data_IF_420798934717
#
_entry.id   IF_420798934717
#
_cell.length_a   1.000
_cell.length_b   1.000
_cell.length_c   1.000
_cell.angle_alpha   90.00
_cell.angle_beta   90.00
_cell.angle_gamma   90.00
#
_symmetry.space_group_name_H-M   'P 1'
#
loop_
_entity.id
_entity.type
_entity.pdbx_description
1 polymer ?
#
# COMPACT_ATOMS: atom_id res chain seq x y z
N UNK A 1 2.27 -3.04 -4.66
CA UNK A 1 3.68 -2.53 -5.35
C UNK A 1 4.13 -1.43 -3.83
N UNK A 2 5.49 -1.93 -4.08
CA UNK A 2 6.46 -1.13 -3.05
C UNK A 2 5.93 0.23 -3.29
N UNK A 3 6.74 1.05 -1.77
CA UNK A 3 6.03 2.71 -2.06
C UNK A 3 4.86 3.14 -2.34
N UNK A 4 3.54 2.26 -2.65
CA UNK A 4 2.58 2.54 -3.33
C UNK A 4 1.75 3.12 -1.86
N UNK A 5 0.64 3.77 -2.06
CA UNK A 5 -0.53 3.73 -1.13
C UNK A 5 -1.18 3.12 -1.47
N UNK A 6 -2.24 2.62 -0.52
CA UNK A 6 -3.35 1.95 -0.95
C UNK A 6 -4.02 2.74 0.20
N UNK A 7 -5.10 2.43 0.25
CA UNK A 7 -6.28 2.23 1.78
C UNK A 7 -6.67 0.94 1.97
N UNK A 8 -6.80 1.44 3.23
CA UNK A 8 -6.80 0.20 4.43
C UNK A 8 -8.17 0.27 5.26
N UNK A 9 -9.63 0.17 5.14
CA UNK A 9 -10.68 0.36 5.71
C UNK A 9 -10.43 1.64 5.73
N UNK A 10 -10.56 2.43 4.27
CA UNK A 10 -10.65 4.20 4.22
C UNK A 10 -9.35 5.27 4.47
N UNK A 11 -7.91 4.28 5.22
CA UNK A 11 -7.07 4.86 5.99
C UNK A 11 -6.07 4.35 4.83
N UNK A 12 -5.29 5.66 4.65
CA UNK A 12 -3.82 5.40 3.11
C UNK A 12 -2.64 4.28 4.21
N UNK A 13 -2.63 3.74 3.21
CA UNK A 13 -0.83 2.56 4.06
C UNK A 13 -0.42 2.55 2.66
N UNK A 14 0.67 2.84 3.14
CA UNK A 14 2.18 2.49 2.42
C UNK A 14 2.81 1.38 2.35
N UNK A 15 3.05 0.30 1.09
CA UNK A 15 3.78 -0.90 1.64
C UNK A 15 5.04 -1.18 1.42
N UNK A 16 5.98 -1.34 2.14
CA UNK A 16 7.28 -0.92 2.76
C UNK A 16 8.08 -2.22 1.84
N UNK A 17 7.28 -3.33 2.32
CA UNK A 17 7.92 -4.41 1.93
C UNK A 17 6.76 -5.71 1.44
N UNK A 18 6.96 -6.22 0.60
CA UNK A 18 6.04 -7.70 -0.51
C UNK A 18 6.88 -8.82 -0.34
N UNK A 19 6.17 -9.92 -0.21
CA UNK A 19 7.17 -11.35 -0.41
C UNK A 19 5.78 -12.53 -0.44
N UNK A 20 6.09 -13.27 -0.84
CA UNK A 20 5.28 -14.34 -1.23
C UNK A 20 5.43 -16.00 0.13
N UNK A 21 4.51 -16.35 0.31
CA UNK A 21 4.86 -17.46 1.49
C UNK A 21 3.57 -18.27 1.33
N UNK A 22 4.14 -19.59 0.50
CA UNK A 22 2.75 -20.58 0.16
C UNK A 22 1.65 -20.31 -0.70
N UNK A 23 2.00 -19.55 -1.49
CA UNK A 23 1.12 -18.81 -2.35
C UNK A 23 0.33 -17.97 -2.15
N UNK A 24 0.50 -17.40 -0.50
CA UNK A 24 0.10 -16.18 -0.38
C UNK A 24 0.72 -14.74 -0.35
N UNK A 25 0.40 -13.83 -0.88
CA UNK A 25 0.99 -12.56 -1.13
C UNK A 25 0.49 -11.62 0.53
N UNK A 26 2.14 -11.23 0.76
CA UNK A 26 1.93 -10.65 2.29
C UNK A 26 2.88 -9.41 1.96
N UNK A 27 2.59 -8.57 2.82
CA UNK A 27 2.74 -6.99 2.74
C UNK A 27 3.11 -6.67 3.96
N UNK A 28 4.28 -5.76 4.22
CA UNK A 28 4.40 -4.67 5.26
C UNK A 28 4.08 -3.56 4.91
N UNK A 29 2.61 -3.02 5.72
CA UNK A 29 2.68 -1.74 5.44
C UNK A 29 3.27 -0.80 6.79
N UNK A 30 2.75 0.32 6.25
CA UNK A 30 3.50 1.64 6.93
C UNK A 30 1.65 2.36 7.14
N UNK A 31 1.08 2.62 8.22
CA UNK A 31 -0.40 3.97 8.55
C UNK A 31 0.19 5.13 8.83
N UNK A 32 -0.33 6.32 8.76
CA UNK A 32 -0.17 7.57 9.14
C UNK A 32 0.47 8.03 9.79
N UNK A 33 -0.12 6.79 11.08
CA UNK A 33 0.59 7.13 12.54
C UNK A 33 2.34 6.84 12.55
N UNK A 34 2.40 6.15 11.74
CA UNK A 34 3.99 5.44 11.37
C UNK A 34 4.13 3.64 12.42
N UNK A 35 2.91 2.94 12.36
CA UNK A 35 2.41 2.05 12.57
C UNK A 35 2.95 0.60 11.31
N UNK A 36 3.68 -0.01 11.74
CA UNK A 36 4.07 -1.01 11.03
C UNK A 36 3.11 -2.35 10.78
N UNK A 37 2.00 -2.99 10.24
CA UNK A 37 1.66 -3.63 9.87
C UNK A 37 1.85 -5.20 8.81
N UNK A 38 1.92 -6.43 9.07
CA UNK A 38 1.88 -7.06 8.49
C UNK A 38 0.91 -7.87 8.40
N UNK A 39 0.10 -8.24 7.05
CA UNK A 39 -1.36 -8.82 6.28
C UNK A 39 -0.63 -8.92 4.99
N UNK A 40 -1.73 -10.15 4.63
CA UNK A 40 -2.27 -10.18 3.23
C UNK A 40 -2.37 -9.54 2.80
N UNK A 41 -2.17 -8.76 1.23
CA UNK A 41 -2.84 -8.28 0.43
C UNK A 41 -4.12 -7.92 0.18
N UNK A 42 -4.55 -8.74 0.06
CA UNK A 42 -6.26 -8.98 -0.03
C UNK A 42 -6.73 -7.54 1.14
N UNK A 43 -7.71 -7.35 0.33
CA UNK A 43 -8.23 -6.08 1.13
C UNK A 43 -7.48 -4.65 1.05
N UNK A 44 -6.42 -4.28 0.75
CA UNK A 44 -5.83 -3.37 -0.42
C UNK A 44 -6.89 -2.61 -1.20
N UNK A 45 -7.00 -1.63 -1.16
CA UNK A 45 -7.84 -0.69 -1.94
C UNK A 45 -7.18 0.13 -3.25
N UNK A 46 -6.92 0.41 -4.24
CA UNK A 46 -5.99 1.20 -4.47
C UNK A 46 -6.65 2.50 -4.41
N UNK A 47 -5.98 3.49 -3.80
CA UNK A 47 -6.27 4.68 -4.19
C UNK A 47 -6.54 5.06 -5.77
N UNK A 48 -7.59 5.69 -5.80
CA UNK A 48 -7.75 6.64 -7.32
C UNK A 48 -6.48 7.03 -7.05
N UNK A 49 -6.13 7.02 -8.36
CA UNK A 49 -5.07 7.86 -9.21
C UNK A 49 -5.60 9.55 -9.52
N UNK A 50 -5.76 9.93 -8.23
CA UNK A 50 -5.58 11.71 -8.65
C UNK A 50 -4.32 11.55 -9.27
N UNK A 51 -4.23 11.42 -10.94
CA UNK A 51 -3.36 12.13 -11.43
C UNK A 51 -2.36 13.20 -11.12
N UNK A 52 -1.43 13.01 -10.50
CA UNK A 52 -0.77 13.61 -10.14
C UNK A 52 0.30 14.03 -11.76
N UNK A 53 -0.98 15.16 -12.52
CA UNK A 53 -0.49 15.87 -13.30
C UNK A 53 0.55 17.10 -13.38
N UNK A 54 1.57 16.38 -12.64
CA UNK A 54 2.90 17.14 -13.10
C UNK A 54 3.25 17.43 -14.63
N UNK A 55 2.50 18.56 -14.49
CA UNK A 55 3.00 19.00 -16.13
C UNK A 55 4.28 19.47 -15.95
N UNK A 56 5.13 19.05 -16.39
CA UNK A 56 6.57 19.12 -16.61
C UNK A 56 6.88 20.18 -17.91
N UNK A 57 7.31 21.42 -17.87
CA UNK A 57 7.11 22.32 -18.93
C UNK A 57 7.79 22.41 -19.87
#
# INVERSE_FOLDING_TARGET
>A
MIGRTYLERGKPAVVLIRWADKGMRKVLIEHESGEHVVRSFRGLRKTPSFGTGLHHG
#
